data_IF_815812567535
#
_entry.id   IF_815812567535
#
_cell.length_a   1.000
_cell.length_b   1.000
_cell.length_c   1.000
_cell.angle_alpha   90.00
_cell.angle_beta   90.00
_cell.angle_gamma   90.00
#
_symmetry.space_group_name_H-M   'P 1'
#
loop_
_entity.id
_entity.type
_entity.pdbx_description
1 polymer ?
#
# COMPACT_ATOMS: atom_id res chain seq x y z
N UNK A 1 -32.98 -9.11 -23.49
CA UNK A 1 -32.61 -8.83 -24.33
C UNK A 1 -31.01 -8.80 -24.01
N UNK A 2 -30.12 -9.56 -24.54
CA UNK A 2 -28.68 -9.44 -24.09
C UNK A 2 -28.24 -8.06 -24.50
N UNK A 3 -27.22 -7.79 -23.29
CA UNK A 3 -26.59 -6.38 -23.65
C UNK A 3 -26.12 -6.37 -25.39
N UNK A 4 -26.80 -4.98 -25.94
CA UNK A 4 -25.80 -5.15 -27.40
C UNK A 4 -23.97 -5.26 -27.05
N UNK A 5 -23.14 -5.45 -28.37
CA UNK A 5 -21.23 -5.50 -28.36
C UNK A 5 -21.46 -4.48 -27.29
N UNK A 6 -21.82 -3.01 -28.23
CA UNK A 6 -21.22 -1.88 -27.27
C UNK A 6 -21.26 -1.86 -26.00
N UNK A 7 -22.81 -2.52 -25.18
CA UNK A 7 -22.54 -2.13 -23.72
C UNK A 7 -21.45 -2.88 -22.84
N UNK A 8 -21.62 -4.80 -23.70
CA UNK A 8 -20.47 -5.01 -22.47
C UNK A 8 -18.87 -4.90 -22.95
N UNK A 9 -18.81 -4.26 -24.08
CA UNK A 9 -17.31 -3.47 -24.27
C UNK A 9 -17.44 -2.21 -23.23
N UNK A 10 -18.34 -1.31 -23.07
CA UNK A 10 -18.21 -0.36 -22.36
C UNK A 10 -18.35 -0.92 -20.90
N UNK A 11 -19.08 -1.99 -20.20
CA UNK A 11 -18.65 -2.49 -19.00
C UNK A 11 -17.39 -3.05 -18.67
N UNK A 12 -17.05 -3.66 -19.47
CA UNK A 12 -15.20 -4.10 -19.40
C UNK A 12 -14.77 -3.32 -19.18
N UNK A 13 -14.62 -2.34 -20.40
CA UNK A 13 -13.70 -1.06 -20.14
C UNK A 13 -13.64 -0.27 -18.57
N UNK A 14 -14.61 -0.11 -17.82
CA UNK A 14 -15.56 0.64 -16.90
C UNK A 14 -14.54 -0.24 -15.67
N UNK A 15 -15.24 -1.52 -15.81
CA UNK A 15 -14.10 -2.65 -14.66
C UNK A 15 -12.90 -2.95 -14.77
N UNK A 16 -12.09 -2.38 -16.30
CA UNK A 16 -10.57 -2.79 -16.12
C UNK A 16 -9.93 -1.08 -15.47
N UNK A 17 -10.89 0.00 -15.91
CA UNK A 17 -10.41 1.23 -15.03
C UNK A 17 -11.04 1.55 -13.60
N UNK A 18 -11.85 0.56 -13.39
CA UNK A 18 -11.87 0.78 -11.74
C UNK A 18 -10.94 -0.17 -10.91
N UNK A 19 -10.60 -1.51 -11.49
CA UNK A 19 -9.50 -2.68 -11.25
C UNK A 19 -8.07 -1.66 -10.83
N UNK A 20 -7.99 -0.88 -12.15
CA UNK A 20 -6.72 -0.01 -11.83
C UNK A 20 -6.60 1.01 -10.79
N UNK A 21 -7.92 1.68 -10.87
CA UNK A 21 -7.94 2.77 -9.75
C UNK A 21 -8.05 2.07 -8.55
N UNK A 22 -8.46 0.59 -8.33
CA UNK A 22 -8.55 -0.12 -7.09
C UNK A 22 -7.29 -0.74 -6.57
N UNK A 23 -6.52 -0.99 -7.66
CA UNK A 23 -5.10 -1.47 -7.11
C UNK A 23 -4.15 -0.33 -6.84
N UNK A 24 -3.79 0.33 -7.74
CA UNK A 24 -3.28 1.71 -7.87
C UNK A 24 -2.60 1.99 -6.31
N UNK A 25 -3.55 2.55 -5.38
CA UNK A 25 -2.75 1.83 -3.91
C UNK A 25 -2.46 0.88 -3.46
N UNK A 26 -2.85 -0.03 -3.75
CA UNK A 26 -2.10 -1.42 -3.33
C UNK A 26 -0.52 -1.36 -3.89
N UNK A 27 -0.68 -1.05 -4.70
CA UNK A 27 0.63 -1.54 -6.29
C UNK A 27 1.51 -0.39 -5.46
N UNK A 28 1.13 1.24 -4.98
CA UNK A 28 1.82 1.92 -4.13
C UNK A 28 2.64 1.60 -2.79
N UNK A 29 1.45 1.05 -1.74
CA UNK A 29 1.97 0.39 -0.97
C UNK A 29 3.32 -0.69 -0.57
N UNK A 30 3.00 -1.80 -1.30
CA UNK A 30 3.37 -2.89 -1.79
C UNK A 30 4.78 -2.55 -2.27
N UNK A 31 5.09 -1.74 -3.44
CA UNK A 31 6.57 -1.41 -3.35
C UNK A 31 7.37 -0.37 -2.57
N UNK A 32 6.29 -0.25 -1.47
CA UNK A 32 6.98 0.75 -0.11
C UNK A 32 7.70 -0.89 0.70
N UNK A 33 6.50 -1.63 0.98
CA UNK A 33 6.85 -3.06 1.49
C UNK A 33 8.00 -4.08 1.07
N UNK A 34 7.83 -4.06 -0.10
CA UNK A 34 9.06 -4.76 -0.90
C UNK A 34 10.63 -4.12 -0.48
N UNK A 35 10.66 -2.88 -0.34
CA UNK A 35 12.03 -2.17 0.21
C UNK A 35 12.29 -2.21 1.48
N UNK A 36 11.45 -2.55 2.32
CA UNK A 36 11.10 -2.37 3.38
C UNK A 36 11.47 -3.55 3.90
N UNK A 37 10.67 -5.16 3.24
CA UNK A 37 11.08 -6.49 3.54
C UNK A 37 12.20 -6.85 3.18
N UNK A 38 12.69 -6.63 2.16
CA UNK A 38 13.71 -6.85 1.30
C UNK A 38 15.25 -6.29 2.09
N UNK A 39 15.51 -5.30 2.92
CA UNK A 39 16.04 -5.44 3.97
C UNK A 39 16.01 -5.76 5.25
N UNK A 40 15.08 -6.52 5.23
CA UNK A 40 14.97 -7.52 6.54
C UNK A 40 14.16 -6.67 7.50
N UNK A 41 13.54 -5.44 7.11
CA UNK A 41 12.32 -4.80 8.53
C UNK A 41 11.24 -4.86 8.14
N UNK A 42 10.38 -5.74 8.61
CA UNK A 42 8.89 -5.75 8.36
C UNK A 42 7.87 -4.91 8.51
N UNK A 43 7.01 -4.44 7.96
CA UNK A 43 6.97 -2.84 8.22
C UNK A 43 4.99 -3.15 8.24
N UNK A 44 4.52 -3.06 9.41
CA UNK A 44 3.05 -3.49 9.44
C UNK A 44 2.51 -1.85 9.72
N UNK A 45 3.58 -1.12 9.30
CA UNK A 45 2.80 0.88 9.71
C UNK A 45 2.54 1.28 8.23
N UNK A 46 2.33 0.35 7.51
CA UNK A 46 2.04 0.84 5.86
C UNK A 46 0.65 1.39 5.97
N UNK A 47 -0.08 0.41 6.81
CA UNK A 47 -1.68 1.36 6.99
C UNK A 47 -1.64 2.94 7.65
N UNK A 48 -1.04 3.09 8.83
CA UNK A 48 -0.85 3.89 9.20
C UNK A 48 -0.05 5.15 8.11
N UNK A 49 0.62 5.00 7.44
CA UNK A 49 1.84 5.77 6.63
C UNK A 49 0.70 6.52 5.53
N UNK A 50 -0.10 4.90 4.91
CA UNK A 50 -1.00 5.67 3.96
C UNK A 50 -2.02 6.64 4.34
N UNK A 51 -2.78 6.05 5.83
CA UNK A 51 -3.84 7.00 6.25
C UNK A 51 -2.97 8.47 6.91
N UNK A 52 -1.76 8.55 7.48
CA UNK A 52 -1.07 9.84 7.62
C UNK A 52 -0.66 10.74 6.11
N UNK A 53 -0.13 9.73 5.55
CA UNK A 53 -0.07 10.64 3.44
C UNK A 53 -1.57 11.27 3.09
N UNK A 54 -3.01 10.09 3.27
CA UNK A 54 -3.94 10.84 3.33
C UNK A 54 -4.79 12.18 3.66
N UNK A 55 -3.89 12.27 4.79
CA UNK A 55 -4.18 13.10 5.57
C UNK A 55 -3.87 14.52 5.32
N UNK A 56 -2.26 14.68 5.51
CA UNK A 56 -1.33 15.89 5.46
C UNK A 56 -1.47 15.99 3.87
N UNK A 57 -1.87 15.33 2.71
CA UNK A 57 -2.40 15.55 1.47
C UNK A 57 -3.11 16.74 0.93
N UNK A 58 -4.57 16.42 2.03
CA UNK A 58 -5.64 17.29 2.19
C UNK A 58 -5.80 18.16 3.08
N UNK A 59 -4.98 18.22 3.86
CA UNK A 59 -4.80 19.18 5.30
C UNK A 59 -3.54 20.36 4.89
N UNK A 60 -2.34 20.04 3.61
CA UNK A 60 -1.89 20.98 3.44
C UNK A 60 -2.08 21.64 1.91
N UNK A 61 -2.68 20.24 1.39
CA UNK A 61 -3.08 21.09 0.00
C UNK A 61 -4.36 21.28 -0.33
N UNK A 62 -5.06 22.34 0.74
CA UNK A 62 -5.51 23.64 0.29
C UNK A 62 -5.08 25.08 0.10
N UNK A 63 -3.33 25.36 0.22
CA UNK A 63 -2.76 25.95 -0.63
C UNK A 63 -2.98 25.72 -1.67
N UNK A 64 -2.35 24.23 -2.47
CA UNK A 64 -1.84 24.30 -3.54
C UNK A 64 -1.85 22.29 -3.26
N UNK A 65 -2.03 21.80 -4.63
CA UNK A 65 -1.84 20.38 -4.79
C UNK A 65 -0.67 19.86 -4.38
N UNK A 66 0.37 20.60 -5.57
CA UNK A 66 1.86 20.33 -5.09
C UNK A 66 2.46 20.20 -3.49
N UNK A 67 1.64 20.86 -2.99
CA UNK A 67 2.42 21.54 -1.53
C UNK A 67 1.73 20.00 -0.62
N UNK A 68 0.35 19.85 -0.90
CA UNK A 68 0.04 18.75 -0.76
C UNK A 68 0.41 17.10 -0.81
N UNK A 69 0.60 17.09 -1.99
CA UNK A 69 1.66 16.04 -2.53
C UNK A 69 3.26 16.29 -1.78
N UNK A 70 3.56 17.48 -1.78
CA UNK A 70 5.33 17.67 -0.60
C UNK A 70 4.99 17.08 0.65
N UNK A 71 3.60 17.50 1.43
CA UNK A 71 3.44 17.21 2.79
C UNK A 71 3.34 16.25 3.72
N UNK A 72 2.70 14.84 2.45
CA UNK A 72 2.23 13.70 2.03
C UNK A 72 3.65 13.11 2.55
N UNK A 73 3.86 13.22 1.06
CA UNK A 73 5.49 12.45 1.30
C UNK A 73 6.35 12.50 2.26
N UNK A 74 6.39 14.23 2.46
CA UNK A 74 7.56 14.67 4.15
C UNK A 74 6.74 13.98 5.22
N UNK A 75 5.44 13.68 5.39
CA UNK A 75 4.98 12.92 6.64
C UNK A 75 5.47 11.11 6.54
N UNK A 76 5.09 10.80 5.58
CA UNK A 76 5.91 9.37 5.00
C UNK A 76 7.16 8.88 5.36
N UNK A 77 7.53 10.00 5.04
CA UNK A 77 9.13 9.92 5.16
C UNK A 77 9.88 9.68 6.78
N UNK A 78 9.05 10.89 7.06
CA UNK A 78 9.13 11.27 8.60
C UNK A 78 8.77 10.37 9.56
N UNK A 79 7.66 9.75 9.25
CA UNK A 79 6.85 7.99 10.24
C UNK A 79 7.80 7.02 9.84
N UNK A 80 8.20 6.90 8.88
CA UNK A 80 8.83 5.77 7.91
C UNK A 80 10.04 6.06 8.93
N UNK A 81 10.75 7.39 8.69
CA UNK A 81 12.01 7.19 9.74
C UNK A 81 12.08 6.79 10.91
N UNK A 82 10.67 7.16 11.62
CA UNK A 82 10.55 6.87 13.03
C UNK A 82 10.54 5.38 13.31
N UNK A 83 9.64 4.88 12.31
CA UNK A 83 9.80 2.85 12.14
C UNK A 83 11.52 2.52 12.40
N UNK A 84 12.25 2.97 11.09
CA UNK A 84 13.50 2.67 10.93
C UNK A 84 14.34 2.90 12.26
N UNK A 85 14.22 4.08 13.17
CA UNK A 85 15.11 4.80 14.49
C UNK A 85 14.34 3.28 15.51
N UNK A 86 13.10 3.56 15.30
CA UNK A 86 13.12 2.63 16.38
C UNK A 86 13.16 1.13 16.42
N UNK A 87 13.11 0.61 14.98
CA UNK A 87 13.63 -1.29 14.98
C UNK A 87 15.07 -1.23 15.08
N UNK A 88 15.55 0.28 14.36
CA UNK A 88 16.99 -0.16 14.39
C UNK A 88 18.17 0.76 15.13
N UNK A 89 17.25 1.61 16.46
CA UNK A 89 18.72 1.92 17.05
C UNK A 89 17.89 1.51 18.61
N UNK A 90 16.43 1.40 18.85
CA UNK A 90 15.89 0.96 20.14
C UNK A 90 16.02 -0.49 20.08
N UNK A 91 16.48 -1.10 18.67
CA UNK A 91 16.07 -1.98 18.63
C UNK A 91 14.39 -3.04 18.77
N UNK A 92 12.64 -2.14 19.24
CA UNK A 92 12.02 -2.36 19.37
C UNK A 92 11.46 -3.16 18.16
N UNK A 93 10.70 -4.74 18.70
CA UNK A 93 10.18 -5.34 17.41
C UNK A 93 9.22 -4.89 16.24
N UNK A 94 10.02 -5.42 15.43
CA UNK A 94 9.46 -4.21 14.22
C UNK A 94 7.69 -4.31 13.95
N UNK A 95 7.07 -5.47 14.53
CA UNK A 95 5.40 -5.66 14.44
C UNK A 95 5.09 -4.76 15.47
N UNK A 96 5.65 -4.51 16.72
CA UNK A 96 5.14 -3.52 17.74
C UNK A 96 5.35 -2.28 17.29
N UNK A 97 6.54 -1.75 16.78
CA UNK A 97 6.89 -0.60 16.30
C UNK A 97 5.60 -0.03 15.23
N UNK A 98 5.56 -0.85 14.29
CA UNK A 98 4.26 -0.53 13.05
C UNK A 98 2.92 -0.80 13.60
N UNK A 99 2.49 -1.36 14.76
CA UNK A 99 1.09 -1.35 15.09
C UNK A 99 1.21 0.05 15.94
N UNK A 100 2.36 0.66 16.65
CA UNK A 100 2.07 1.77 17.34
C UNK A 100 1.83 2.72 16.39
N UNK A 101 2.82 3.11 15.66
CA UNK A 101 3.06 3.95 14.42
C UNK A 101 1.33 4.17 13.88
N UNK A 102 0.51 3.14 13.83
CA UNK A 102 -0.13 2.60 12.98
C UNK A 102 -1.75 2.92 13.55
N UNK A 103 -1.47 3.06 14.96
CA UNK A 103 -2.36 3.22 16.12
C UNK A 103 -2.23 4.75 15.89
N UNK A 104 -1.39 5.50 16.48
CA UNK A 104 -0.34 6.69 16.45
C UNK A 104 -1.22 7.59 15.13
N UNK A 105 -1.43 6.99 14.18
CA UNK A 105 -1.61 7.61 12.75
C UNK A 105 -3.27 8.04 12.71
N UNK A 106 -3.74 6.51 12.94
CA UNK A 106 -5.03 6.28 13.22
C UNK A 106 -6.06 7.02 14.38
N UNK A 107 -5.43 7.31 15.32
CA UNK A 107 -5.67 8.19 16.67
C UNK A 107 -5.55 9.63 16.02
N UNK A 108 -4.23 9.75 15.73
CA UNK A 108 -4.04 11.57 15.55
C UNK A 108 -4.50 12.02 14.27
N UNK A 109 -4.81 11.17 13.07
CA UNK A 109 -5.47 12.11 11.70
C UNK A 109 -6.90 11.96 12.29
N UNK A 110 -7.58 10.97 13.37
CA UNK A 110 -9.15 11.40 13.47
C UNK A 110 -9.05 12.66 14.50
N UNK A 111 -7.90 12.80 15.69
CA UNK A 111 -8.48 14.02 15.99
C UNK A 111 -8.01 15.40 15.27
N UNK A 112 -7.10 15.56 14.43
CA UNK A 112 -6.90 16.33 13.86
C UNK A 112 -8.00 16.42 12.81
N UNK A 113 -8.27 15.71 12.12
CA UNK A 113 -9.85 16.17 10.88
C UNK A 113 -10.96 16.58 11.55
N UNK A 114 -10.78 16.19 13.28
CA UNK A 114 -12.29 16.77 13.42
C UNK A 114 -11.64 18.40 14.27
N UNK A 115 -10.57 18.57 14.47
CA UNK A 115 -10.01 20.16 14.41
C UNK A 115 -9.61 21.11 13.22
N UNK A 116 -9.36 20.64 12.41
CA UNK A 116 -8.82 21.06 11.07
C UNK A 116 -9.67 21.10 9.75
N UNK A 117 -10.17 20.01 9.72
CA UNK A 117 -11.40 19.47 7.93
C UNK A 117 -12.96 19.20 8.80
N UNK A 118 -12.99 19.73 9.73
CA UNK A 118 -14.81 18.92 9.89
C UNK A 118 -15.55 19.94 8.83
N UNK A 119 -15.33 20.81 8.40
CA UNK A 119 -16.21 21.44 7.86
C UNK A 119 -16.27 21.08 6.27
N UNK A 120 -15.99 19.89 6.26
CA UNK A 120 -15.94 19.31 5.00
C UNK A 120 -15.09 19.92 3.44
N UNK A 121 -13.81 20.02 4.25
CA UNK A 121 -12.49 20.80 3.15
C UNK A 121 -12.27 19.81 1.89
N UNK A 122 -13.24 20.23 0.99
CA UNK A 122 -12.43 19.34 -0.52
C UNK A 122 -11.32 20.54 -1.12
N UNK A 123 -10.52 20.13 -1.75
CA UNK A 123 -9.55 20.63 -2.53
C UNK A 123 -9.10 20.04 -4.00
N UNK A 124 -8.98 21.26 -4.60
CA UNK A 124 -8.41 20.64 -6.00
C UNK A 124 -7.36 19.78 -6.44
N UNK A 125 -7.99 18.21 -6.48
CA UNK A 125 -6.42 17.58 -6.33
C UNK A 125 -5.49 17.50 -7.61
N UNK A 126 -5.04 16.32 -7.48
CA UNK A 126 -4.12 16.29 -8.76
C UNK A 126 -5.31 14.97 -9.22
N UNK A 127 -4.49 15.09 -10.86
CA UNK A 127 -5.17 14.53 -11.94
C UNK A 127 -4.69 12.82 -11.44
N UNK A 128 -5.48 12.12 -12.02
CA UNK A 128 -5.86 10.42 -11.33
C UNK A 128 -4.54 9.93 -12.19
N UNK A 129 -4.62 10.04 -13.21
CA UNK A 129 -3.82 9.83 -14.62
C UNK A 129 -2.00 9.50 -14.22
N UNK A 130 -1.76 10.60 -13.33
CA UNK A 130 -0.53 10.99 -12.94
C UNK A 130 -0.07 9.41 -11.78
N UNK A 131 -1.07 9.53 -11.00
CA UNK A 131 -0.83 8.31 -9.99
C UNK A 131 -1.17 7.14 -10.99
N UNK A 132 -1.74 6.51 -11.38
CA UNK A 132 -1.88 5.37 -12.35
C UNK A 132 -1.21 5.18 -12.67
N UNK A 133 -0.15 6.18 -13.82
CA UNK A 133 0.77 5.81 -14.64
C UNK A 133 2.09 5.91 -13.92
N UNK A 134 2.06 6.49 -12.47
CA UNK A 134 3.14 6.17 -11.21
C UNK A 134 3.27 4.39 -10.98
N UNK A 135 2.01 4.42 -10.37
CA UNK A 135 1.74 2.86 -9.89
C UNK A 135 2.02 1.99 -11.19
N UNK A 136 1.99 2.06 -12.28
CA UNK A 136 2.37 1.37 -13.61
C UNK A 136 3.94 1.41 -13.57
N UNK A 137 4.91 2.36 -13.21
CA UNK A 137 5.71 2.32 -13.41
C UNK A 137 6.85 2.40 -12.27
N UNK A 138 6.31 2.50 -11.39
CA UNK A 138 6.97 2.14 -9.72
C UNK A 138 7.55 0.57 -9.59
N UNK A 139 6.77 -0.72 -10.12
CA UNK A 139 7.40 -1.83 -9.68
C UNK A 139 8.62 -2.35 -10.55
N UNK A 140 8.71 -1.53 -12.09
CA UNK A 140 10.22 -1.97 -12.79
C UNK A 140 11.14 -1.04 -12.54
N UNK A 141 10.74 0.51 -12.10
CA UNK A 141 11.83 1.17 -11.24
C UNK A 141 12.26 0.08 -9.72
N UNK A 142 11.52 0.10 -9.01
CA UNK A 142 11.77 -0.84 -8.15
C UNK A 142 12.53 -2.25 -8.74
N UNK A 143 11.68 -3.03 -9.44
CA UNK A 143 12.66 -4.18 -9.83
C UNK A 143 14.42 -3.77 -10.36
N UNK A 144 13.98 -2.54 -10.89
CA UNK A 144 15.74 -2.16 -11.61
C UNK A 144 16.64 -1.75 -10.66
N UNK A 145 15.89 -1.03 -9.42
CA UNK A 145 16.82 -0.44 -8.17
C UNK A 145 17.09 -2.07 -7.66
N UNK A 146 16.64 -2.97 -7.20
CA UNK A 146 16.86 -3.51 -6.49
C UNK A 146 17.60 -5.00 -7.36
N UNK A 147 17.57 -4.58 -8.61
CA UNK A 147 18.20 -6.01 -9.48
C UNK A 147 19.69 -5.65 -9.71
N UNK A 148 19.79 -3.89 -10.33
CA UNK A 148 20.77 -3.76 -10.66
C UNK A 148 21.74 -2.06 -10.52
N UNK A 149 21.55 -1.73 -9.32
CA UNK A 149 21.85 -0.90 -8.40
C UNK A 149 22.61 -0.79 -7.30
N UNK A 150 23.57 -0.33 -6.90
CA UNK A 150 24.63 -0.83 -5.74
C UNK A 150 23.80 -1.03 -4.18
N UNK A 151 22.92 0.07 -4.47
CA UNK A 151 22.30 0.47 -3.12
C UNK A 151 21.11 -0.89 -2.84
N UNK A 152 20.02 -1.49 -4.37
CA UNK A 152 19.49 -2.09 -4.06
C UNK A 152 20.28 -4.00 -3.92
N UNK A 153 21.29 -4.23 -4.36
CA UNK A 153 22.70 -5.21 -4.27
C UNK A 153 22.98 -5.23 -2.33
N UNK A 154 23.24 -4.29 -1.93
CA UNK A 154 23.68 -3.94 -0.63
C UNK A 154 22.05 -4.44 0.32
N UNK A 155 21.14 -4.03 0.11
CA UNK A 155 19.70 -3.93 0.45
C UNK A 155 19.43 -5.39 0.77
N UNK A 156 19.54 -5.95 -0.24
CA UNK A 156 19.16 -7.67 -0.67
C UNK A 156 20.63 -8.63 0.70
N UNK A 157 21.60 -8.48 0.36
CA UNK A 157 22.86 -8.62 0.80
C UNK A 157 22.32 -8.79 2.43
N UNK A 158 22.26 -7.33 2.83
CA UNK A 158 21.57 -7.04 4.55
C UNK A 158 20.06 -7.86 4.81
N UNK A 159 19.36 -7.93 3.76
CA UNK A 159 18.34 -9.08 4.20
C UNK A 159 17.98 -10.14 4.27
N UNK A 160 19.26 -10.49 3.38
CA UNK A 160 19.41 -12.00 3.21
C UNK A 160 20.30 -12.96 4.16
N UNK A 161 21.63 -11.90 4.70
CA UNK A 161 22.31 -12.01 6.06
C UNK A 161 22.76 -11.05 6.80
N UNK A 162 22.66 -10.31 7.61
CA UNK A 162 23.53 -9.15 8.07
C UNK A 162 24.78 -8.56 8.52
N UNK A 163 25.43 -10.58 8.57
CA UNK A 163 26.36 -10.77 9.46
C UNK A 163 27.51 -10.59 8.27
N UNK A 164 27.46 -11.50 7.52
CA UNK A 164 28.02 -11.58 6.62
C UNK A 164 28.19 -9.90 5.61
N UNK A 165 27.19 -9.60 5.35
CA UNK A 165 26.93 -8.14 5.05
C UNK A 165 27.68 -7.15 5.25
N UNK A 166 27.81 -7.13 6.98
CA UNK A 166 28.97 -6.80 8.01
C UNK A 166 29.99 -7.04 7.85
N UNK A 167 30.43 -7.99 7.55
CA UNK A 167 32.00 -8.79 7.49
C UNK A 167 32.06 -8.31 6.04
N UNK A 168 31.55 -7.83 4.70
CA UNK A 168 31.93 -7.34 3.26
C UNK A 168 31.65 -5.95 3.50
N UNK A 169 32.03 -5.35 5.03
CA UNK A 169 31.75 -3.67 4.57
C UNK A 169 30.57 -2.74 4.83
N UNK A 170 29.68 -3.58 4.51
CA UNK A 170 28.08 -2.67 4.37
C UNK A 170 27.68 -2.61 5.93
N UNK A 171 27.08 -1.60 6.22
CA UNK A 171 26.42 -1.61 7.64
C UNK A 171 25.28 -1.39 7.17
N UNK A 172 24.81 -2.22 7.69
CA UNK A 172 23.16 -3.14 8.14
C UNK A 172 22.39 -1.54 8.24
N UNK A 173 22.40 -1.05 9.60
CA UNK A 173 21.62 0.03 10.18
C UNK A 173 20.81 1.52 8.80
N UNK A 174 21.87 1.89 8.73
CA UNK A 174 21.93 2.58 7.31
C UNK A 174 20.69 2.09 6.34
N UNK A 175 21.10 0.97 5.21
CA UNK A 175 20.77 0.45 4.00
C UNK A 175 18.96 0.35 4.68
N UNK A 176 18.91 -0.46 6.06
CA UNK A 176 17.65 -0.86 6.57
C UNK A 176 17.01 0.80 6.85
N UNK A 177 17.59 1.41 7.11
CA UNK A 177 17.22 2.88 7.46
C UNK A 177 16.66 3.54 6.47
N UNK A 178 17.61 3.70 5.14
CA UNK A 178 16.82 4.44 4.10
C UNK A 178 15.89 3.54 3.59
N UNK A 179 15.55 2.25 3.33
CA UNK A 179 14.82 1.15 3.05
C UNK A 179 13.49 1.38 3.22
N UNK A 180 13.08 1.81 4.75
CA UNK A 180 12.23 1.82 5.51
C UNK A 180 11.40 3.10 5.02
N UNK A 181 12.62 4.03 5.39
CA UNK A 181 11.92 5.57 4.94
C UNK A 181 11.75 5.75 3.70
N UNK A 182 12.25 5.13 3.00
CA UNK A 182 11.18 4.93 1.69
C UNK A 182 10.37 4.32 1.23
N UNK A 183 10.06 3.32 2.54
CA UNK A 183 8.53 2.35 2.14
C UNK A 183 7.35 3.32 2.76
N UNK A 184 7.95 4.12 3.76
CA UNK A 184 7.27 5.23 4.03
C UNK A 184 6.39 6.33 3.37
N UNK A 185 7.34 6.77 2.50
CA UNK A 185 7.57 7.75 1.06
C UNK A 185 6.13 6.91 0.01
N UNK A 186 6.26 5.60 -0.07
CA UNK A 186 5.59 4.78 -0.54
C UNK A 186 4.61 4.83 -0.40
N UNK A 187 4.35 4.56 0.90
CA UNK A 187 2.70 4.06 1.51
C UNK A 187 2.01 5.41 1.63
N UNK A 188 2.73 6.48 1.90
CA UNK A 188 1.46 7.93 2.07
C UNK A 188 1.52 8.15 0.84
N UNK A 189 2.35 8.06 -0.61
CA UNK A 189 1.85 8.21 -1.87
C UNK A 189 0.21 7.65 -1.96
N UNK A 190 0.29 6.12 -1.67
CA UNK A 190 -0.73 5.71 -2.02
C UNK A 190 -2.08 6.61 -1.31
N UNK A 191 -1.37 6.93 -0.06
CA UNK A 191 -2.52 7.53 0.82
C UNK A 191 -2.96 9.00 0.39
N UNK A 192 -2.04 9.80 -0.09
CA UNK A 192 -1.92 11.06 -1.22
C UNK A 192 -2.83 10.85 -2.44
N UNK A 193 -3.05 9.42 -2.93
CA UNK A 193 -3.76 9.22 -4.03
C UNK A 193 -5.56 9.05 -3.75
N UNK A 194 -5.27 8.45 -2.56
CA UNK A 194 -6.76 8.26 -2.01
C UNK A 194 -7.66 9.39 -1.74
N UNK A 195 -6.89 9.73 -0.96
CA UNK A 195 -7.52 11.78 -0.78
C UNK A 195 -7.22 12.53 -1.73
N UNK A 196 -6.24 12.77 -2.42
CA UNK A 196 -6.41 14.10 -3.36
C UNK A 196 -6.84 13.66 -4.85
N UNK A 197 -7.21 12.32 -5.72
CA UNK A 197 -7.28 12.01 -6.83
C UNK A 197 -8.55 11.20 -6.71
N UNK A 198 -8.71 10.63 -5.90
CA UNK A 198 -10.06 9.54 -5.82
C UNK A 198 -11.17 10.76 -5.19
N UNK A 199 -11.25 10.62 -3.44
CA UNK A 199 -11.89 11.36 -2.85
C UNK A 199 -12.05 12.90 -2.99
N UNK A 200 -11.26 13.70 -3.18
CA UNK A 200 -10.87 15.20 -2.96
C UNK A 200 -11.07 15.85 -1.67
N UNK A 201 -11.10 14.82 -0.89
CA UNK A 201 -11.12 15.24 0.54
C UNK A 201 -10.43 14.09 1.33
N UNK A 202 -10.46 13.86 3.21
CA UNK A 202 -9.87 13.32 3.75
C UNK A 202 -11.60 12.81 4.55
N UNK A 203 -11.56 11.38 4.70
CA UNK A 203 -12.12 10.40 5.75
C UNK A 203 -11.40 9.52 6.54
N UNK A 204 -12.03 9.66 8.04
CA UNK A 204 -11.57 8.93 8.97
C UNK A 204 -11.22 7.78 8.45
N UNK A 205 -10.09 7.44 8.69
CA UNK A 205 -9.83 5.19 8.66
C UNK A 205 -10.10 5.08 6.70
N UNK A 206 -10.10 5.67 6.02
CA UNK A 206 -10.16 6.01 4.30
C UNK A 206 -9.15 4.91 3.89
N UNK A 207 -8.32 4.70 4.47
CA UNK A 207 -7.13 3.59 4.04
C UNK A 207 -7.97 1.92 3.97
N UNK A 208 -8.67 1.95 5.01
CA UNK A 208 -10.01 0.55 4.96
C UNK A 208 -8.47 -0.79 4.94
N UNK A 209 -7.51 -0.51 5.37
CA UNK A 209 -7.29 -1.81 5.32
C UNK A 209 -6.18 -2.20 4.20
N UNK A 210 -5.98 -1.05 3.45
CA UNK A 210 -5.26 -1.48 2.26
C UNK A 210 -3.81 -1.47 2.45
N UNK A 211 -3.08 -1.57 3.76
CA UNK A 211 -2.04 -1.21 3.92
C UNK A 211 -1.60 -2.62 4.41
N UNK A 212 -2.25 -3.66 4.74
CA UNK A 212 -2.26 -5.07 4.84
C UNK A 212 -2.86 -5.65 4.18
N UNK A 213 -3.77 -5.62 3.20
CA UNK A 213 -3.26 -5.82 1.73
C UNK A 213 -2.66 -5.56 0.60
N UNK A 214 -1.75 -4.88 0.72
CA UNK A 214 -0.54 -4.40 0.26
C UNK A 214 0.25 -5.46 0.79
N UNK A 215 0.90 -5.51 2.31
CA UNK A 215 1.54 -6.90 2.59
C UNK A 215 1.43 -8.36 2.25
N UNK A 216 -0.20 -8.50 2.13
CA UNK A 216 -0.75 -9.28 1.61
C UNK A 216 -0.22 -9.49 0.00
N UNK A 217 -0.42 -8.44 -0.88
CA UNK A 217 0.30 -8.42 -2.29
C UNK A 217 1.54 -8.50 -2.31
N UNK A 218 2.48 -8.14 -1.42
CA UNK A 218 3.89 -8.51 -1.27
C UNK A 218 4.47 -10.07 -1.03
N UNK A 219 3.83 -10.57 -0.11
CA UNK A 219 4.08 -12.31 0.05
C UNK A 219 3.30 -13.32 -1.00
N UNK A 220 2.32 -12.64 -1.52
CA UNK A 220 1.85 -12.93 -2.88
C UNK A 220 2.88 -12.80 -4.10
N UNK A 221 3.58 -11.91 -4.21
CA UNK A 221 4.05 -11.32 -5.19
C UNK A 221 5.42 -12.35 -5.00
N UNK A 222 5.75 -13.07 -3.74
CA UNK A 222 7.09 -13.96 -3.57
C UNK A 222 8.30 -12.65 -3.05
N UNK A 223 8.13 -11.68 -2.37
CA UNK A 223 8.80 -10.26 -2.67
C UNK A 223 9.46 -10.19 -3.66
N UNK A 224 8.84 -9.94 -5.26
CA UNK A 224 9.56 -9.49 -6.45
C UNK A 224 8.74 -8.33 -6.73
N UNK A 225 9.16 -7.19 -7.05
CA UNK A 225 8.02 -6.01 -7.29
C UNK A 225 7.07 -6.19 -8.15
N UNK A 226 7.38 -7.09 -9.34
CA UNK A 226 6.52 -7.43 -10.57
C UNK A 226 5.46 -8.03 -10.03
N UNK A 227 5.73 -9.55 -8.96
CA UNK A 227 5.13 -10.41 -8.61
C UNK A 227 3.94 -9.53 -7.48
N UNK A 228 4.47 -8.57 -6.98
CA UNK A 228 3.49 -8.21 -5.91
C UNK A 228 2.47 -6.92 -6.39
N UNK A 229 3.19 -6.57 -7.62
CA UNK A 229 2.26 -5.51 -8.61
C UNK A 229 1.00 -6.27 -8.93
N UNK A 230 1.99 -7.83 -9.54
CA UNK A 230 0.38 -8.25 -9.83
C UNK A 230 -0.64 -9.02 -9.16
N UNK A 231 -0.11 -9.14 -8.07
CA UNK A 231 -1.28 -9.70 -6.59
C UNK A 231 -1.45 -8.40 -6.12
N UNK A 232 -1.48 -7.34 -6.28
CA UNK A 232 -2.34 -5.66 -6.07
C UNK A 232 -3.29 -5.47 -7.22
N UNK A 233 -2.82 -6.11 -8.44
CA UNK A 233 -3.96 -5.81 -9.23
C UNK A 233 -4.87 -6.58 -9.20
N UNK A 234 -4.56 -8.64 -8.50
CA UNK A 234 -5.41 -9.11 -8.47
C UNK A 234 -6.68 -8.87 -6.83
N UNK A 235 -6.09 -8.30 -5.98
CA UNK A 235 -6.81 -7.56 -5.60
C UNK A 235 -7.53 -6.33 -5.48
N UNK A 236 -6.75 -5.69 -6.07
CA UNK A 236 -7.93 -4.52 -6.85
C UNK A 236 -9.08 -4.77 -7.50
N UNK A 237 -8.60 -6.23 -8.75
CA UNK A 237 -9.56 -6.20 -8.85
C UNK A 237 -11.14 -6.94 -8.64
N UNK A 238 -10.71 -7.79 -7.43
CA UNK A 238 -11.93 -8.31 -6.28
C UNK A 238 -12.94 -7.04 -5.73
N UNK A 239 -11.61 -5.77 -5.32
CA UNK A 239 -12.05 -4.69 -4.55
C UNK A 239 -13.33 -4.04 -5.32
N UNK A 240 -13.00 -3.70 -6.87
CA UNK A 240 -13.81 -3.07 -8.04
C UNK A 240 -14.35 -4.10 -8.62
N UNK A 241 -14.77 -5.22 -8.61
CA UNK A 241 -15.56 -6.10 -8.71
C UNK A 241 -16.90 -5.62 -7.67
N UNK A 242 -16.43 -6.26 -6.49
CA UNK A 242 -17.14 -5.74 -5.26
C UNK A 242 -17.88 -4.29 -5.29
N UNK A 243 -17.62 -3.52 -5.82
CA UNK A 243 -18.06 -1.74 -5.61
C UNK A 243 -18.48 -1.76 -6.92
N UNK A 244 -18.55 -2.50 -8.19
CA UNK A 244 -19.66 -2.42 -9.34
C UNK A 244 -20.91 -3.13 -9.17
N UNK A 245 -20.78 -4.44 -7.98
CA UNK A 245 -21.68 -5.09 -7.73
C UNK A 245 -22.55 -4.71 -7.10
N UNK A 246 -22.12 -3.78 -6.08
CA UNK A 246 -23.09 -2.70 -5.46
C UNK A 246 -23.82 -1.76 -5.81
N UNK A 247 -23.00 -1.05 -6.87
CA UNK A 247 -23.55 -0.37 -7.99
C UNK A 247 -24.47 -0.60 -8.76
N UNK A 248 -24.49 -1.88 -9.09
CA UNK A 248 -25.42 -2.15 -10.08
C UNK A 248 -26.67 -3.25 -9.53
N UNK A 249 -26.86 -3.16 -8.11
CA UNK A 249 -27.79 -3.63 -7.39
C UNK A 249 -28.00 -5.26 -8.17
N UNK A 250 -27.26 -5.81 -8.65
CA UNK A 250 -27.09 -7.28 -9.12
C UNK A 250 -27.53 -7.99 -8.05
N UNK A 251 -28.48 -8.79 -8.10
CA UNK A 251 -28.72 -10.53 -7.80
C UNK A 251 -28.06 -10.98 -7.76
N UNK A 252 -26.80 -11.46 -7.39
CA UNK A 252 -26.17 -13.07 -7.67
C UNK A 252 -26.76 -13.55 -6.73
N UNK A 253 -26.89 -15.07 -7.33
CA UNK A 253 -27.45 -16.09 -6.73
C UNK A 253 -26.21 -16.83 -7.03
N UNK A 254 -25.30 -17.30 -6.01
CA UNK A 254 -24.28 -18.10 -6.17
C UNK A 254 -24.45 -19.37 -5.23
N UNK A 255 -24.07 -20.58 -5.77
CA UNK A 255 -23.90 -21.51 -4.45
C UNK A 255 -25.21 -21.57 -3.59
N UNK A 256 -26.54 -21.15 -3.89
CA UNK A 256 -27.04 -21.12 -3.04
C UNK A 256 -27.58 -19.61 -1.93
N UNK A 257 -26.64 -19.28 -1.95
CA UNK A 257 -26.53 -17.93 -1.07
C UNK A 257 -27.09 -16.91 -2.32
N UNK A 258 -27.89 -15.80 -1.56
CA UNK A 258 -28.14 -14.67 -2.05
C UNK A 258 -26.94 -13.63 -1.50
N UNK A 259 -26.30 -13.22 -2.78
CA UNK A 259 -24.94 -12.24 -2.29
C UNK A 259 -25.79 -10.88 -2.28
N UNK A 260 -27.13 -10.33 -2.36
CA UNK A 260 -27.86 -9.47 -1.98
C UNK A 260 -27.52 -8.36 -0.86
N UNK A 261 -26.72 -9.15 0.20
CA UNK A 261 -26.42 -8.28 1.53
C UNK A 261 -25.18 -7.63 1.41
N UNK A 262 -25.25 -6.20 1.35
CA UNK A 262 -24.00 -5.72 1.66
C UNK A 262 -22.74 -5.98 2.31
N UNK A 263 -22.68 -6.50 3.59
CA UNK A 263 -21.96 -7.21 4.03
C UNK A 263 -21.30 -8.48 3.39
N UNK A 264 -22.10 -9.73 3.22
CA UNK A 264 -21.20 -10.22 2.01
C UNK A 264 -20.30 -9.86 0.87
N UNK A 265 -21.13 -8.85 0.42
CA UNK A 265 -19.97 -8.55 -0.69
C UNK A 265 -18.80 -7.74 -0.29
N UNK A 266 -18.82 -6.85 1.16
CA UNK A 266 -17.84 -6.29 1.70
C UNK A 266 -16.52 -7.56 2.05
N UNK A 267 -17.31 -8.46 2.67
CA UNK A 267 -16.23 -9.91 2.80
C UNK A 267 -15.49 -10.36 1.38
N UNK A 268 -16.07 -10.27 0.41
CA UNK A 268 -15.62 -10.68 -0.57
C UNK A 268 -14.26 -10.96 -1.15
N UNK A 269 -13.28 -9.34 -0.82
CA UNK A 269 -12.09 -9.45 -1.24
C UNK A 269 -11.09 -9.78 -0.25
N UNK A 270 -11.10 -10.24 0.74
CA UNK A 270 -11.24 -10.95 2.31
C UNK A 270 -11.40 -12.56 2.03
N UNK A 271 -12.18 -13.34 1.27
CA UNK A 271 -12.65 -14.51 1.20
C UNK A 271 -11.74 -14.84 -0.24
N UNK A 272 -11.79 -14.11 -1.05
CA UNK A 272 -10.89 -14.46 -2.19
C UNK A 272 -9.52 -14.17 -2.06
N UNK A 273 -8.91 -13.20 -0.84
CA UNK A 273 -7.56 -13.17 -0.33
C UNK A 273 -6.71 -14.98 0.57
N UNK A 274 -8.16 -14.96 0.86
CA UNK A 274 -8.08 -16.03 1.77
C UNK A 274 -7.83 -17.83 1.12
N UNK A 275 -9.02 -17.08 -0.31
CA UNK A 275 -8.69 -18.84 -1.12
C UNK A 275 -7.60 -18.48 -1.84
N UNK A 276 -6.94 -17.55 -2.38
CA UNK A 276 -5.74 -17.14 -3.30
C UNK A 276 -4.58 -17.76 -2.18
N UNK A 277 -4.65 -17.07 -1.37
CA UNK A 277 -3.47 -17.40 -0.01
C UNK A 277 -2.88 -18.97 -0.40
N UNK A 278 -4.49 -20.02 0.01
CA UNK A 278 -4.33 -21.55 -0.44
C UNK A 278 -4.11 -21.89 -1.34
N UNK A 279 -4.12 -21.36 -2.40
CA UNK A 279 -4.56 -21.83 -3.62
C UNK A 279 -3.39 -21.74 -4.79
N UNK A 280 -3.57 -20.23 -4.60
CA UNK A 280 -2.18 -20.21 -5.73
C UNK A 280 -0.70 -19.64 -4.92
N UNK A 281 -0.18 -19.30 -3.80
CA UNK A 281 0.73 -19.05 -3.16
C UNK A 281 1.29 -20.52 -3.02
N UNK A 282 2.07 -20.59 -3.53
CA UNK A 282 3.38 -22.35 -3.44
C UNK A 282 4.39 -21.12 -1.81
N UNK A 283 5.14 -22.49 -1.97
CA UNK A 283 6.21 -22.01 -0.85
C UNK A 283 6.52 -21.07 -1.34
N UNK A 284 6.29 -19.73 -0.62
CA UNK A 284 6.96 -17.94 -0.78
C UNK A 284 8.38 -18.27 0.56
N UNK A 285 9.47 -18.18 0.19
CA UNK A 285 10.41 -17.68 1.13
C UNK A 285 11.12 -16.21 1.45
N UNK A 286 10.94 -16.03 2.74
CA UNK A 286 10.86 -15.11 2.86
C UNK A 286 12.46 -14.68 3.29
N UNK A 287 13.23 -13.15 2.68
CA UNK A 287 14.58 -12.66 3.23
C UNK A 287 14.55 -13.18 4.21
N UNK A 288 15.74 -13.90 4.57
CA UNK A 288 16.56 -14.91 5.58
C UNK A 288 16.25 -13.95 7.42
N UNK A 289 16.99 -12.59 6.69
CA UNK A 289 16.48 -11.81 8.16
C UNK A 289 15.42 -11.11 8.45
N UNK A 290 14.24 -11.29 7.65
CA UNK A 290 13.04 -10.84 7.99
C UNK A 290 12.97 -11.03 9.25
N UNK A 291 12.34 -9.49 9.80
CA UNK A 291 11.94 -9.55 11.69
C UNK A 291 12.99 -10.02 12.22
N UNK A 292 14.36 -10.07 12.29
CA UNK A 292 15.21 -10.22 13.08
C UNK A 292 16.04 -8.75 13.42
N UNK A 293 15.96 -9.11 14.71
CA UNK A 293 16.90 -7.64 15.28
C UNK A 293 18.51 -7.95 14.66
N UNK A 294 19.32 -7.35 14.56
CA UNK A 294 20.82 -6.88 14.18
C UNK A 294 21.41 -7.12 15.46
N UNK A 295 22.26 -8.62 16.08
CA UNK A 295 22.99 -8.94 16.60
C UNK A 295 24.43 -7.88 16.92
#
# INVERSE_FOLDING_TARGET
MPPSNSGFAALLAALLLATLTSATPLILAAMGGILSERAGVVNIALEGLILAGAFMGVAAGRTSALIGLAAALAVGALLGAVHAFLTQKTRMNHVVSGLAITLLATGGTRYLFQKMLRDGVQIEGLPQSYFLVGALLLPFAVAWLLSSTRFGLRLRAVGENPTSARMAGIASVPVRFVAVTLSGVCAALAGAFLSMSVAHRFSPDMSAGKGFIALAAVIFGKWHPLGAAVGALFFGFFDALQSQLQISNVHLVALGVEWTNPFLLDALPYLMTLAALVTLVGRATPPAALGLEDT
#
